data_IF_861387179381
#
_entry.id   IF_861387179381
#
_cell.length_a   1.000
_cell.length_b   1.000
_cell.length_c   1.000
_cell.angle_alpha   90.00
_cell.angle_beta   90.00
_cell.angle_gamma   90.00
#
_symmetry.space_group_name_H-M   'P 1'
#
loop_
_entity.id
_entity.type
_entity.pdbx_description
1 polymer ?
#
# COMPACT_ATOMS: atom_id res chain seq x y z
N UNK A 1 3.59 -6.86 -17.81
CA UNK A 1 2.72 -6.17 -17.50
C UNK A 1 1.69 -7.13 -16.96
N UNK A 2 0.20 -6.06 -16.82
CA UNK A 2 -0.89 -6.93 -16.03
C UNK A 2 -1.83 -8.03 -17.30
N UNK A 3 -2.62 -8.78 -17.21
CA UNK A 3 -3.60 -8.97 -18.13
C UNK A 3 -4.52 -7.48 -18.28
N UNK A 4 -4.64 -6.86 -17.38
CA UNK A 4 -5.83 -5.98 -17.43
C UNK A 4 -4.43 -4.55 -18.06
N UNK A 5 -3.33 -4.81 -18.43
CA UNK A 5 -2.54 -3.68 -18.82
C UNK A 5 -3.04 -4.19 -20.47
N UNK A 6 -2.91 -5.59 -20.72
CA UNK A 6 -2.65 -6.13 -22.05
C UNK A 6 -4.01 -5.85 -22.94
N UNK A 7 -5.27 -5.93 -22.31
CA UNK A 7 -6.56 -5.61 -22.27
C UNK A 7 -6.39 -4.01 -23.00
N UNK A 8 -5.56 -3.22 -21.99
CA UNK A 8 -6.06 -1.72 -22.04
C UNK A 8 -5.26 -1.45 -24.00
N UNK A 9 -3.81 -2.19 -23.41
CA UNK A 9 -2.84 -1.72 -24.85
C UNK A 9 -3.57 -2.19 -26.44
N UNK A 10 -4.91 -3.22 -26.23
CA UNK A 10 -5.56 -3.50 -26.98
C UNK A 10 -7.05 -2.79 -27.70
N UNK A 11 -7.00 -1.70 -26.52
CA UNK A 11 -8.40 -1.18 -26.81
C UNK A 11 -9.81 -2.35 -26.14
N UNK A 12 -9.30 -2.82 -25.47
CA UNK A 12 -10.87 -3.72 -25.29
C UNK A 12 -11.45 -3.42 -23.75
N UNK A 13 -12.77 -4.05 -23.72
CA UNK A 13 -13.41 -3.78 -22.88
C UNK A 13 -13.31 -5.31 -21.87
N UNK A 14 -13.80 -5.30 -20.72
CA UNK A 14 -13.81 -6.61 -20.33
C UNK A 14 -14.71 -7.71 -20.65
N UNK A 15 -15.57 -7.39 -21.68
CA UNK A 15 -16.84 -8.24 -22.13
C UNK A 15 -16.24 -8.70 -24.01
N UNK A 16 -15.05 -7.63 -24.33
CA UNK A 16 -14.32 -7.76 -25.16
C UNK A 16 -13.25 -8.95 -25.28
N UNK A 17 -12.61 -9.15 -24.18
CA UNK A 17 -11.43 -9.89 -23.74
C UNK A 17 -12.67 -11.25 -23.04
N UNK A 18 -13.25 -11.12 -22.57
CA UNK A 18 -14.35 -12.18 -22.40
C UNK A 18 -14.45 -12.89 -23.63
N UNK A 19 -15.01 -12.74 -25.07
CA UNK A 19 -15.25 -12.86 -26.01
C UNK A 19 -14.47 -13.29 -26.37
N UNK A 20 -13.14 -13.14 -26.51
CA UNK A 20 -12.28 -13.09 -27.35
C UNK A 20 -11.52 -14.58 -26.86
N UNK A 21 -11.57 -14.57 -25.54
CA UNK A 21 -10.92 -15.73 -24.71
C UNK A 21 -11.99 -16.74 -24.73
N UNK A 22 -13.27 -16.99 -24.65
CA UNK A 22 -14.36 -17.52 -24.70
C UNK A 22 -14.76 -17.77 -23.41
N UNK A 23 -14.32 -16.62 -22.30
CA UNK A 23 -14.82 -17.13 -20.87
C UNK A 23 -15.51 -16.20 -20.56
N UNK A 24 -15.98 -16.01 -19.29
CA UNK A 24 -17.16 -15.41 -18.73
C UNK A 24 -16.55 -14.15 -18.41
N UNK A 25 -17.39 -12.74 -17.90
CA UNK A 25 -16.71 -11.33 -18.11
C UNK A 25 -16.30 -11.45 -16.67
N UNK A 26 -16.99 -12.17 -15.66
CA UNK A 26 -16.86 -12.52 -14.38
C UNK A 26 -15.53 -13.41 -14.45
N UNK A 27 -15.25 -14.35 -14.99
CA UNK A 27 -13.63 -14.79 -14.87
C UNK A 27 -12.59 -13.35 -15.35
N UNK A 28 -12.77 -13.22 -16.25
CA UNK A 28 -11.89 -11.65 -16.43
C UNK A 28 -11.64 -11.02 -15.80
N UNK A 29 -13.13 -10.32 -14.73
CA UNK A 29 -12.74 -9.42 -13.60
C UNK A 29 -11.93 -9.65 -12.29
N UNK A 30 -12.10 -11.66 -12.19
CA UNK A 30 -11.26 -11.97 -10.94
C UNK A 30 -10.10 -12.13 -11.47
N UNK A 31 -9.76 -12.64 -12.44
CA UNK A 31 -8.59 -12.48 -13.23
C UNK A 31 -7.61 -10.93 -12.78
N UNK A 32 -8.20 -10.18 -13.37
CA UNK A 32 -7.70 -8.44 -13.21
C UNK A 32 -7.44 -7.89 -12.05
N UNK A 33 -8.30 -8.74 -10.67
CA UNK A 33 -8.78 -8.78 -9.57
C UNK A 33 -7.29 -9.22 -8.33
N UNK A 34 -6.60 -10.06 -9.14
CA UNK A 34 -5.51 -10.95 -8.88
C UNK A 34 -6.23 -12.40 -8.38
N UNK A 35 -6.99 -12.49 -8.82
CA UNK A 35 -8.02 -13.98 -8.39
C UNK A 35 -6.75 -15.52 -9.30
N UNK A 36 -6.31 -15.97 -8.69
CA UNK A 36 -5.93 -17.61 -9.83
C UNK A 36 -6.79 -17.62 -10.90
N UNK A 37 -6.46 -18.42 -12.07
CA UNK A 37 -7.35 -18.69 -12.73
C UNK A 37 -6.95 -19.99 -13.01
N UNK A 38 -7.95 -21.26 -13.47
CA UNK A 38 -7.37 -22.26 -14.10
C UNK A 38 -6.65 -22.58 -15.65
N UNK A 39 -6.15 -23.38 -15.20
CA UNK A 39 -5.37 -23.74 -16.62
C UNK A 39 -5.83 -23.50 -17.60
N UNK A 40 -7.00 -24.20 -18.21
CA UNK A 40 -7.84 -23.59 -19.14
C UNK A 40 -8.01 -22.50 -19.65
N UNK A 41 -8.42 -21.41 -18.45
CA UNK A 41 -8.37 -19.87 -18.84
C UNK A 41 -7.33 -19.54 -19.28
N UNK A 42 -6.47 -19.94 -18.40
CA UNK A 42 -4.47 -19.39 -18.75
C UNK A 42 -4.42 -19.64 -20.19
N UNK A 43 -4.99 -21.07 -20.92
CA UNK A 43 -4.83 -21.29 -22.26
C UNK A 43 -5.16 -20.48 -23.19
N UNK A 44 -6.33 -19.92 -22.70
CA UNK A 44 -7.79 -19.00 -23.80
C UNK A 44 -6.81 -18.02 -23.58
N UNK A 45 -6.57 -16.88 -22.55
CA UNK A 45 -5.57 -15.78 -22.43
C UNK A 45 -4.72 -16.41 -23.09
N UNK A 46 -3.35 -16.86 -23.21
CA UNK A 46 -2.36 -17.25 -23.77
C UNK A 46 -2.58 -17.03 -25.47
N UNK A 47 -3.63 -17.84 -25.92
CA UNK A 47 -3.94 -17.82 -27.41
C UNK A 47 -4.30 -16.65 -27.82
N UNK A 48 -5.62 -15.84 -27.26
CA UNK A 48 -5.95 -14.36 -27.07
C UNK A 48 -4.51 -13.47 -27.49
N UNK A 49 -3.60 -13.32 -26.66
CA UNK A 49 -2.71 -12.24 -26.38
C UNK A 49 -1.53 -12.84 -27.61
N UNK A 50 -1.67 -13.98 -28.00
CA UNK A 50 -0.32 -14.27 -29.10
C UNK A 50 0.76 -14.48 -27.97
N UNK A 51 0.60 -15.11 -26.52
CA UNK A 51 2.08 -15.37 -25.32
C UNK A 51 2.13 -16.57 -25.14
N UNK A 52 3.10 -16.72 -24.18
CA UNK A 52 2.98 -17.81 -23.43
C UNK A 52 2.19 -18.13 -22.10
N UNK A 53 1.66 -19.15 -21.77
CA UNK A 53 1.34 -19.32 -20.13
C UNK A 53 1.99 -18.59 -19.44
N UNK A 54 3.62 -19.58 -19.12
CA UNK A 54 4.64 -18.57 -18.47
C UNK A 54 4.55 -17.19 -18.54
N UNK A 55 4.54 -16.39 -19.29
CA UNK A 55 4.23 -15.43 -19.04
C UNK A 55 3.27 -14.42 -18.58
N UNK A 56 1.92 -15.14 -18.70
CA UNK A 56 1.02 -14.84 -18.09
C UNK A 56 0.84 -15.30 -16.40
N UNK A 57 1.39 -16.43 -16.27
CA UNK A 57 1.35 -16.90 -14.57
C UNK A 57 2.49 -16.18 -14.17
N UNK A 58 3.86 -15.59 -14.60
CA UNK A 58 4.21 -14.34 -13.91
C UNK A 58 4.11 -13.06 -14.01
N UNK A 59 3.17 -12.58 -14.50
CA UNK A 59 2.40 -10.99 -14.58
C UNK A 59 1.16 -11.39 -13.52
N UNK A 60 0.81 -12.77 -13.17
CA UNK A 60 -0.20 -13.09 -12.14
C UNK A 60 -0.07 -12.68 -10.68
N UNK A 61 1.39 -13.56 -10.71
CA UNK A 61 2.77 -13.73 -9.06
C UNK A 61 2.69 -12.35 -9.01
N UNK A 62 3.03 -11.43 -9.74
CA UNK A 62 3.84 -9.95 -9.64
C UNK A 62 2.65 -9.18 -9.10
N UNK A 63 1.42 -8.95 -9.60
CA UNK A 63 0.42 -8.32 -9.31
C UNK A 63 0.01 -9.09 -7.62
N UNK A 64 -0.18 -10.07 -7.30
CA UNK A 64 -0.29 -10.66 -5.48
C UNK A 64 0.90 -9.63 -5.08
N UNK A 65 2.01 -9.58 -5.34
CA UNK A 65 3.38 -8.96 -4.28
C UNK A 65 2.73 -7.12 -4.53
N UNK A 66 1.80 -6.93 -5.22
CA UNK A 66 2.07 -5.12 -5.03
C UNK A 66 0.85 -5.26 -4.28
N UNK A 67 -0.20 -5.94 -3.97
CA UNK A 67 -1.43 -5.63 -2.49
C UNK A 67 -0.39 -5.76 -1.03
N UNK A 68 -0.06 -6.61 -1.36
CA UNK A 68 1.14 -6.93 -0.11
C UNK A 68 2.00 -6.22 0.13
N UNK A 69 2.48 -4.87 -0.92
CA UNK A 69 3.83 -4.00 -0.64
C UNK A 69 2.85 -2.51 -0.24
N UNK A 70 1.59 -2.00 -0.79
CA UNK A 70 0.38 -1.26 -0.45
C UNK A 70 0.37 -1.69 1.01
N UNK A 71 0.05 -2.43 1.55
CA UNK A 71 -0.71 -2.76 2.78
C UNK A 71 0.79 -2.78 4.02
N UNK A 72 1.96 -3.13 3.19
CA UNK A 72 3.25 -2.89 4.23
C UNK A 72 3.44 -1.59 4.38
N UNK A 73 3.89 -0.77 3.22
CA UNK A 73 3.99 0.81 3.17
C UNK A 73 3.28 1.66 4.13
N UNK A 74 1.48 1.41 3.68
CA UNK A 74 0.58 1.98 5.03
C UNK A 74 0.69 1.82 6.20
N UNK A 75 1.16 0.34 6.52
CA UNK A 75 1.69 0.16 8.20
C UNK A 75 2.82 0.86 8.43
N UNK A 76 3.61 0.93 7.70
CA UNK A 76 5.14 1.91 7.98
C UNK A 76 4.45 3.34 8.31
N UNK A 77 3.65 3.88 7.44
CA UNK A 77 3.54 5.02 7.45
C UNK A 77 2.67 5.47 8.64
N UNK A 78 1.89 4.50 9.08
CA UNK A 78 0.84 4.61 10.41
C UNK A 78 1.47 4.67 11.89
N UNK A 79 2.69 3.84 11.80
CA UNK A 79 3.78 3.93 12.67
C UNK A 79 4.75 5.24 13.20
N UNK A 80 5.14 5.31 11.65
CA UNK A 80 5.63 7.22 11.86
C UNK A 80 4.86 7.95 12.01
N UNK A 81 3.42 8.45 11.66
CA UNK A 81 3.02 9.21 12.30
C UNK A 81 2.41 9.07 13.44
N UNK A 82 2.34 7.89 14.21
CA UNK A 82 2.31 7.63 15.75
C UNK A 82 3.55 7.88 16.26
N UNK A 83 4.53 7.77 15.85
CA UNK A 83 6.24 8.29 16.23
C UNK A 83 5.80 10.03 16.46
N UNK A 84 5.79 10.35 15.54
CA UNK A 84 5.92 11.91 15.53
C UNK A 84 4.92 12.42 16.66
N UNK A 85 3.23 12.20 16.16
CA UNK A 85 2.45 12.92 17.04
C UNK A 85 3.35 12.57 18.63
N UNK A 86 3.20 11.36 18.99
CA UNK A 86 3.80 11.00 20.57
C UNK A 86 5.04 12.17 21.04
N UNK A 87 6.12 12.22 19.84
CA UNK A 87 6.88 13.16 20.09
C UNK A 87 6.44 14.69 20.55
N UNK A 88 5.99 15.13 19.60
CA UNK A 88 4.82 16.48 19.45
C UNK A 88 4.25 16.63 20.63
N UNK A 89 3.61 15.67 20.98
CA UNK A 89 3.00 15.36 22.46
C UNK A 89 3.82 15.67 23.66
N UNK A 90 5.11 15.36 23.83
CA UNK A 90 6.24 15.31 24.88
C UNK A 90 6.51 16.60 24.50
N UNK A 91 6.59 17.76 23.44
CA UNK A 91 7.59 19.10 23.19
C UNK A 91 6.23 20.16 23.82
N UNK A 92 5.00 20.35 23.52
CA UNK A 92 4.31 20.90 23.83
C UNK A 92 4.05 21.04 25.63
N UNK A 93 3.57 22.19 26.01
CA UNK A 93 3.26 22.41 27.18
C UNK A 93 2.79 24.04 27.56
N UNK A 94 1.54 24.44 28.53
CA UNK A 94 1.07 23.76 29.54
C UNK A 94 -0.35 23.66 29.46
N UNK A 95 -1.23 22.69 29.45
CA UNK A 95 -2.43 22.60 30.56
C UNK A 95 -3.47 21.05 30.10
N UNK A 96 -3.47 20.26 30.85
CA UNK A 96 -4.20 19.54 30.82
C UNK A 96 -4.43 18.22 29.42
N UNK A 97 -3.16 17.74 29.77
CA UNK A 97 -3.32 16.18 28.18
C UNK A 97 -3.45 15.36 30.13
N UNK A 98 -4.30 14.64 29.74
CA UNK A 98 -4.31 13.74 31.31
C UNK A 98 -3.71 12.21 31.00
N UNK A 99 -3.22 12.18 29.10
CA UNK A 99 -2.08 10.98 28.73
C UNK A 99 -0.79 11.57 28.63
N UNK A 100 -0.12 12.71 29.04
CA UNK A 100 0.78 12.86 29.32
C UNK A 100 2.14 11.57 29.96
N UNK A 101 2.78 10.87 29.10
CA UNK A 101 3.45 10.02 29.35
C UNK A 101 5.00 10.21 30.07
N UNK A 102 4.57 11.29 30.26
CA UNK A 102 5.89 11.65 31.70
C UNK A 102 5.49 11.89 32.92
N UNK A 103 6.38 11.36 33.77
CA UNK A 103 6.33 11.54 35.53
C UNK A 103 6.36 13.20 35.31
N UNK A 104 6.21 13.61 36.72
CA UNK A 104 6.69 15.09 37.44
C UNK A 104 8.29 15.26 36.73
N UNK A 105 8.83 14.82 37.76
CA UNK A 105 9.98 15.17 37.47
C UNK A 105 10.78 14.77 36.07
N UNK A 106 10.62 14.10 35.44
CA UNK A 106 10.87 13.83 33.86
C UNK A 106 10.39 15.24 32.87
N UNK A 107 9.38 15.58 33.30
CA UNK A 107 8.69 17.30 32.62
C UNK A 107 9.44 17.68 33.51
N UNK A 108 9.98 18.17 34.97
CA UNK A 108 10.55 19.53 35.21
C UNK A 108 11.99 19.32 35.03
N UNK A 109 12.87 18.23 34.40
CA UNK A 109 13.65 18.37 33.83
C UNK A 109 13.93 18.61 32.27
N UNK A 110 12.54 18.43 31.62
CA UNK A 110 11.80 18.49 29.91
C UNK A 110 12.16 20.25 30.21
N UNK A 111 11.09 20.89 31.11
CA UNK A 111 10.91 22.36 31.47
C UNK A 111 12.17 23.06 31.91
N UNK A 112 12.74 22.73 32.15
CA UNK A 112 14.54 23.46 32.58
C UNK A 112 15.31 23.18 31.40
N UNK A 113 15.63 21.94 30.65
CA UNK A 113 16.26 21.82 29.78
C UNK A 113 15.70 23.01 28.27
N UNK A 114 14.94 23.13 28.06
CA UNK A 114 13.46 24.32 27.35
C UNK A 114 13.88 25.89 27.77
N UNK A 115 13.99 25.24 28.92
CA UNK A 115 14.41 27.21 29.70
C UNK A 115 16.27 27.69 28.97
N UNK A 116 17.00 26.71 29.19
CA UNK A 116 18.00 26.22 28.78
C UNK A 116 18.47 26.70 27.76
N UNK A 117 17.44 25.63 26.56
CA UNK A 117 18.19 25.96 25.12
C UNK A 117 17.55 27.24 25.18
N UNK A 118 16.41 28.01 25.31
CA UNK A 118 15.86 29.26 24.62
C UNK A 118 16.78 30.54 25.48
N UNK A 119 17.78 30.27 27.00
CA UNK A 119 18.48 31.30 27.19
C UNK A 119 20.25 31.19 25.79
N UNK A 120 20.75 29.90 25.86
CA UNK A 120 21.69 29.89 24.70
C UNK A 120 21.13 29.65 23.35
N UNK A 121 19.91 29.80 22.68
CA UNK A 121 19.84 29.63 21.45
C UNK A 121 19.64 31.29 20.80
N UNK A 122 20.00 32.21 21.37
CA UNK A 122 19.70 33.90 20.86
C UNK A 122 20.51 33.84 20.37
N UNK A 123 20.48 33.38 18.17
CA UNK A 123 20.64 34.23 17.44
C UNK A 123 19.74 34.63 16.29
#
# INVERSE_FOLDING_TARGET
MSIRARRLDKGWSQEELARYAGLSTRTIQRIEAGQNAGFESLKCLAAVFETSINTIVQEQSMAEHSVSKDTEVKNLLKVEREAIEFAQSILRSPHSNPKDPLTKIERDAMSYAKKLLGKFGGV
#
